data_IF_072617199704
#
_entry.id   IF_072617199704
#
_cell.length_a   1.000
_cell.length_b   1.000
_cell.length_c   1.000
_cell.angle_alpha   90.00
_cell.angle_beta   90.00
_cell.angle_gamma   90.00
#
_symmetry.space_group_name_H-M   'P 1'
#
loop_
_entity.id
_entity.type
_entity.pdbx_description
1 polymer ?
#
# COMPACT_ATOMS: atom_id res chain seq x y z
N UNK A 1 0.08 23.85 44.77
CA UNK A 1 0.06 24.62 43.33
C UNK A 1 1.11 23.66 42.64
N UNK A 2 2.07 23.20 43.29
CA UNK A 2 2.96 22.19 42.47
C UNK A 2 2.08 20.58 42.12
N UNK A 3 1.67 19.98 43.06
CA UNK A 3 0.74 18.47 42.63
C UNK A 3 -0.50 18.74 41.51
N UNK A 4 -0.85 20.18 41.43
CA UNK A 4 -1.96 20.49 40.27
C UNK A 4 -1.17 19.86 38.72
N UNK A 5 -0.06 20.97 38.59
CA UNK A 5 1.01 21.12 37.94
C UNK A 5 1.53 19.84 37.30
N UNK A 6 1.88 19.21 38.54
CA UNK A 6 2.35 17.70 38.72
C UNK A 6 1.20 16.71 37.31
N UNK A 7 0.29 16.72 38.29
CA UNK A 7 -0.89 15.88 37.67
C UNK A 7 -1.27 16.36 36.47
N UNK A 8 -1.45 17.82 35.94
CA UNK A 8 -1.39 17.67 34.31
C UNK A 8 -0.77 17.66 33.65
N UNK A 9 0.53 17.55 33.96
CA UNK A 9 2.07 16.88 32.90
C UNK A 9 1.82 15.43 33.04
N UNK A 10 1.31 14.57 33.67
CA UNK A 10 0.85 13.25 34.37
C UNK A 10 -0.13 13.21 32.78
N UNK A 11 -0.94 13.56 33.05
CA UNK A 11 -2.07 13.58 32.24
C UNK A 11 -1.67 13.81 30.67
N UNK A 12 -0.74 14.84 30.40
CA UNK A 12 -0.27 15.07 29.26
C UNK A 12 0.83 14.02 28.87
N UNK A 13 1.36 13.62 29.68
CA UNK A 13 2.36 12.66 29.54
C UNK A 13 1.55 11.05 28.97
N UNK A 14 0.37 10.63 29.82
CA UNK A 14 -0.21 9.55 29.60
C UNK A 14 -0.80 9.58 28.22
N UNK A 15 -1.36 10.78 27.63
CA UNK A 15 -2.50 11.11 26.71
C UNK A 15 -1.33 10.94 25.12
N UNK A 16 -0.04 11.69 25.23
CA UNK A 16 0.65 11.18 24.58
C UNK A 16 1.27 9.74 23.93
N UNK A 17 1.57 9.49 25.30
CA UNK A 17 1.93 7.73 25.24
C UNK A 17 0.82 6.87 24.64
N UNK A 18 0.02 7.06 24.70
CA UNK A 18 -1.13 6.27 24.68
C UNK A 18 -1.88 6.38 23.01
N UNK A 19 -1.54 7.78 22.53
CA UNK A 19 -1.47 8.01 21.52
C UNK A 19 -0.36 7.77 20.32
N UNK A 20 0.62 8.02 20.46
CA UNK A 20 1.74 7.10 20.07
C UNK A 20 1.52 5.45 19.87
N UNK A 21 1.08 4.80 20.74
CA UNK A 21 0.85 3.11 21.25
C UNK A 21 -0.08 2.93 20.06
N UNK A 22 -1.38 3.90 20.35
CA UNK A 22 -2.49 3.92 19.47
C UNK A 22 -2.22 3.73 18.18
N UNK A 23 -1.46 4.30 17.90
CA UNK A 23 -0.92 4.72 16.21
C UNK A 23 -0.01 3.83 15.89
N UNK A 24 0.89 3.14 16.63
CA UNK A 24 1.90 2.13 16.09
C UNK A 24 0.86 0.97 16.25
N UNK A 25 0.07 0.87 17.18
CA UNK A 25 -0.49 -0.35 16.93
C UNK A 25 -1.32 -0.65 16.03
N UNK A 26 -2.49 0.35 15.42
CA UNK A 26 -3.84 -0.01 15.09
C UNK A 26 -3.32 -0.01 13.44
N UNK A 27 -2.06 1.35 13.10
CA UNK A 27 -2.26 1.94 11.92
C UNK A 27 -1.01 1.20 11.17
N UNK A 28 0.26 1.48 11.82
CA UNK A 28 1.20 0.95 11.48
C UNK A 28 1.80 -0.05 11.34
N UNK A 29 1.53 -0.74 12.45
CA UNK A 29 1.88 -2.39 12.23
C UNK A 29 1.32 -3.45 11.51
N UNK A 30 -0.20 -2.50 11.24
CA UNK A 30 -1.36 -3.51 9.95
C UNK A 30 -0.76 -3.08 8.32
N UNK A 31 -0.66 -1.10 8.43
CA UNK A 31 -0.91 -0.93 6.78
C UNK A 31 0.29 -0.19 6.46
N UNK A 32 1.40 -0.08 7.74
CA UNK A 32 2.79 0.52 7.20
C UNK A 32 3.92 -0.63 6.75
N UNK A 33 4.49 -0.93 5.47
CA UNK A 33 5.04 -1.70 5.76
C UNK A 33 6.53 -1.45 6.43
N UNK A 34 7.17 -2.71 6.64
CA UNK A 34 8.36 -2.77 7.54
C UNK A 34 9.92 -2.18 5.95
N UNK A 35 10.94 -2.67 6.59
CA UNK A 35 11.88 -1.99 5.86
C UNK A 35 11.85 -3.63 4.64
N UNK A 36 11.86 -4.59 5.21
CA UNK A 36 11.65 -5.95 4.07
C UNK A 36 10.83 -5.94 3.75
N UNK A 37 9.57 -5.43 4.38
CA UNK A 37 7.86 -5.38 3.14
C UNK A 37 8.17 -4.66 2.20
N UNK A 38 9.10 -3.44 2.34
CA UNK A 38 9.03 -2.77 1.05
C UNK A 38 10.08 -3.47 -0.26
N UNK A 39 11.06 -4.06 0.49
CA UNK A 39 11.71 -4.87 -0.43
C UNK A 39 10.90 -5.69 -1.24
N UNK A 40 10.59 -6.28 -0.77
CA UNK A 40 8.97 -7.53 -1.57
C UNK A 40 8.30 -7.32 -2.11
N UNK A 41 7.77 -5.61 -1.66
CA UNK A 41 6.96 -4.92 -2.40
C UNK A 41 7.48 -4.69 -3.43
N UNK A 42 8.79 -3.99 -4.10
CA UNK A 42 9.63 -3.78 -4.71
C UNK A 42 9.83 -4.73 -5.92
N UNK A 43 10.21 -5.94 -5.32
CA UNK A 43 10.51 -7.02 -6.08
C UNK A 43 8.89 -7.37 -6.89
N UNK A 44 7.59 -7.99 -6.13
CA UNK A 44 6.71 -7.99 -6.60
C UNK A 44 5.71 -6.66 -7.65
N UNK A 45 6.84 -5.64 -7.88
CA UNK A 45 6.34 -5.00 -8.76
C UNK A 45 7.19 -4.70 -9.95
N UNK A 46 8.25 -4.80 -10.07
CA UNK A 46 9.14 -5.98 -11.38
C UNK A 46 8.94 -7.19 -11.36
N UNK A 47 8.26 -8.06 -10.95
CA UNK A 47 7.57 -9.27 -11.65
C UNK A 47 6.11 -9.04 -11.70
N UNK A 48 5.53 -8.02 -11.61
CA UNK A 48 4.19 -7.50 -12.30
C UNK A 48 4.55 -6.93 -13.64
N UNK A 49 5.00 -6.00 -13.86
CA UNK A 49 5.49 -5.49 -14.76
C UNK A 49 6.31 -6.55 -15.98
N UNK A 50 6.94 -7.09 -15.84
CA UNK A 50 7.59 -8.81 -16.37
C UNK A 50 6.61 -9.15 -16.43
N UNK A 51 5.21 -9.59 -16.22
CA UNK A 51 3.91 -10.35 -16.65
C UNK A 51 3.67 -10.49 -17.84
N UNK A 52 3.30 -11.37 -18.35
CA UNK A 52 2.20 -11.49 -19.45
C UNK A 52 1.21 -10.85 -19.76
N UNK A 53 0.53 -10.92 -18.38
CA UNK A 53 -0.76 -10.27 -18.23
C UNK A 53 -0.34 -8.30 -18.04
N UNK A 54 0.59 -8.10 -17.28
CA UNK A 54 0.59 -6.55 -17.28
C UNK A 54 1.26 -6.07 -19.13
N UNK A 55 1.77 -7.07 -19.62
CA UNK A 55 2.56 -6.77 -20.92
C UNK A 55 1.04 -6.94 -22.15
N UNK A 56 0.06 -7.22 -22.19
CA UNK A 56 -0.95 -7.27 -22.54
C UNK A 56 -2.25 -6.15 -21.96
N UNK A 57 -1.66 -5.63 -21.16
CA UNK A 57 -2.60 -4.46 -20.68
C UNK A 57 -1.88 -3.04 -20.90
N UNK A 58 -0.40 -2.84 -21.00
CA UNK A 58 0.18 -2.01 -21.41
C UNK A 58 0.12 -2.01 -23.08
N UNK A 59 -0.27 -2.67 -23.65
CA UNK A 59 -0.35 -2.42 -25.45
C UNK A 59 -1.89 -2.28 -25.51
N UNK A 60 -2.70 -2.29 -24.47
CA UNK A 60 -3.90 -1.91 -24.79
C UNK A 60 -4.57 -0.36 -24.05
N UNK A 61 -3.77 -0.31 -23.23
CA UNK A 61 -4.72 0.78 -22.37
C UNK A 61 -3.24 1.68 -21.89
N UNK A 62 -3.05 2.89 -21.69
CA UNK A 62 -2.20 3.95 -20.83
C UNK A 62 -2.55 3.56 -19.38
N UNK A 63 -0.70 3.43 -19.30
CA UNK A 63 -0.45 3.13 -17.50
C UNK A 63 -0.22 4.13 -17.06
N UNK A 64 -1.12 4.41 -16.35
CA UNK A 64 -1.02 5.84 -15.19
C UNK A 64 0.28 5.87 -13.75
N UNK A 65 -0.07 4.71 -13.13
CA UNK A 65 0.75 4.79 -11.99
C UNK A 65 0.73 3.16 -11.66
N UNK A 66 1.23 2.74 -10.71
CA UNK A 66 1.85 0.87 -10.30
C UNK A 66 1.98 1.69 -9.13
N UNK A 67 1.27 0.89 -8.03
CA UNK A 67 0.86 1.15 -6.19
C UNK A 67 1.13 -0.01 -5.81
N UNK A 68 2.23 -0.23 -4.72
CA UNK A 68 2.46 -1.38 -3.97
C UNK A 68 1.66 -1.28 -3.21
N UNK A 69 0.90 -2.20 -2.13
CA UNK A 69 -0.02 -2.09 -1.19
C UNK A 69 0.07 -2.77 -0.48
N UNK A 70 0.04 -2.92 1.47
CA UNK A 70 0.02 -4.15 2.43
C UNK A 70 -1.11 -4.02 3.54
N UNK A 71 -2.20 -4.98 3.22
CA UNK A 71 -3.48 -4.66 3.64
C UNK A 71 -3.40 -6.28 4.78
N UNK A 72 -2.72 -6.44 5.80
CA UNK A 72 -2.78 -7.53 7.05
C UNK A 72 -4.16 -7.76 7.34
N UNK A 73 -5.13 -6.43 7.03
CA UNK A 73 -6.42 -7.41 7.92
C UNK A 73 -7.83 -7.77 6.46
N UNK A 74 -6.77 -7.50 5.09
CA UNK A 74 -7.44 -8.54 4.31
C UNK A 74 -7.46 -9.98 4.75
N UNK A 75 -6.98 -10.53 5.55
CA UNK A 75 -6.85 -12.22 6.52
C UNK A 75 -6.15 -12.88 5.47
N UNK A 76 -5.23 -13.39 6.05
CA UNK A 76 -3.80 -14.19 5.21
C UNK A 76 -2.48 -14.64 5.77
N UNK A 77 -2.05 -15.22 5.48
CA UNK A 77 -0.27 -15.30 5.54
C UNK A 77 0.34 -14.57 4.36
N UNK A 78 1.60 -14.36 5.13
CA UNK A 78 2.55 -13.96 3.93
C UNK A 78 2.19 -14.91 3.04
N UNK A 79 2.37 -14.47 1.39
CA UNK A 79 2.59 -12.66 0.78
C UNK A 79 1.34 -12.34 0.48
N UNK A 80 0.19 -13.26 1.05
CA UNK A 80 -1.61 -12.92 0.55
C UNK A 80 -2.09 -11.32 0.81
N UNK A 81 -1.62 -10.80 1.88
CA UNK A 81 -1.59 -9.55 2.42
C UNK A 81 -0.83 -8.39 1.41
N UNK A 82 -0.29 -8.64 0.65
CA UNK A 82 0.26 -8.05 -0.48
C UNK A 82 -0.09 -7.54 -1.75
N UNK A 83 -0.21 -6.50 -2.33
CA UNK A 83 -1.22 -6.83 -3.78
C UNK A 83 -0.16 -5.67 -4.23
N UNK A 84 -0.15 -5.56 -5.56
CA UNK A 84 0.29 -4.60 -6.85
C UNK A 84 -1.11 -3.97 -7.67
N UNK A 85 -1.12 -2.93 -7.20
CA UNK A 85 -2.41 -1.84 -7.87
C UNK A 85 -1.80 -1.34 -9.24
N UNK A 86 -1.87 -2.07 -10.68
CA UNK A 86 -1.66 -1.15 -11.91
C UNK A 86 -2.61 -0.33 -12.32
N UNK A 87 -3.45 1.33 -12.21
CA UNK A 87 -3.98 2.07 -12.92
C UNK A 87 -3.79 2.58 -13.94
N UNK A 88 -4.71 2.38 -14.95
CA UNK A 88 -4.92 2.69 -16.12
C UNK A 88 -5.51 3.95 -16.22
N UNK A 89 -5.48 4.52 -17.52
CA UNK A 89 -6.98 5.41 -17.77
C UNK A 89 -8.22 4.74 -17.72
N UNK A 90 -8.38 3.38 -17.91
CA UNK A 90 -9.87 2.52 -17.89
C UNK A 90 -10.15 2.36 -16.15
N UNK A 91 -9.42 1.44 -16.23
CA UNK A 91 -9.41 0.74 -14.40
C UNK A 91 -8.32 0.59 -13.94
N UNK A 92 -8.64 -0.11 -12.79
CA UNK A 92 -7.52 -0.22 -12.03
C UNK A 92 -7.36 -1.99 -12.13
N UNK A 93 -6.05 -2.44 -12.12
CA UNK A 93 -5.79 -3.60 -12.20
C UNK A 93 -5.35 -4.42 -10.79
N UNK A 94 -5.69 -5.54 -10.37
CA UNK A 94 -4.89 -5.65 -9.03
C UNK A 94 -4.28 -7.42 -9.27
N UNK A 95 -2.93 -7.47 -8.92
CA UNK A 95 -1.78 -8.29 -9.14
C UNK A 95 -1.52 -8.96 -7.22
N UNK A 96 -1.65 -10.13 -7.45
CA UNK A 96 -1.06 -10.38 -6.34
C UNK A 96 -0.45 -11.68 -6.29
N UNK A 97 0.61 -12.48 -5.47
CA UNK A 97 1.26 -13.54 -5.84
C UNK A 97 0.54 -14.82 -5.94
N UNK A 98 0.84 -15.70 -7.19
CA UNK A 98 0.12 -16.86 -7.18
C UNK A 98 0.11 -18.37 -6.41
N UNK A 99 1.42 -18.40 -5.19
CA UNK A 99 2.22 -18.73 -4.72
C UNK A 99 2.59 -18.43 -3.27
N UNK A 100 2.61 -19.02 -2.14
CA UNK A 100 3.48 -18.68 -0.93
C UNK A 100 5.10 -18.30 -1.04
N UNK A 101 6.17 -18.41 -2.00
CA UNK A 101 6.88 -18.03 -2.97
C UNK A 101 6.84 -17.01 -3.70
N UNK A 102 5.81 -16.86 -4.01
CA UNK A 102 5.84 -15.20 -4.97
C UNK A 102 6.79 -15.78 -6.55
N UNK A 103 6.42 -17.59 -6.82
CA UNK A 103 7.16 -17.40 -7.84
C UNK A 103 6.78 -16.19 -9.34
N UNK A 104 5.95 -15.95 -9.83
CA UNK A 104 5.00 -15.00 -10.45
C UNK A 104 3.83 -14.61 -9.69
N UNK A 105 3.50 -13.61 -10.47
CA UNK A 105 2.42 -12.77 -10.22
C UNK A 105 0.70 -12.59 -11.12
N UNK A 106 -0.14 -12.63 -10.73
CA UNK A 106 -1.43 -13.05 -11.47
C UNK A 106 -2.48 -11.94 -11.18
N UNK A 107 -3.53 -11.84 -11.73
CA UNK A 107 -4.44 -11.00 -12.10
C UNK A 107 -5.37 -11.09 -10.78
N UNK A 108 -5.24 -10.51 -9.55
CA UNK A 108 -6.49 -10.58 -8.63
C UNK A 108 -7.92 -10.13 -8.93
N UNK A 109 -8.26 -9.44 -10.08
CA UNK A 109 -8.62 -8.34 -10.45
C UNK A 109 -9.03 -7.63 -11.00
N UNK A 110 -10.38 -6.60 -10.54
CA UNK A 110 -10.03 -5.48 -11.37
C UNK A 110 -10.90 -4.20 -10.50
N UNK A 111 -10.45 -3.19 -10.54
CA UNK A 111 -11.40 -1.99 -9.85
C UNK A 111 -11.59 -1.14 -10.49
N UNK A 112 -12.57 -0.24 -10.07
CA UNK A 112 -12.85 0.82 -10.84
C UNK A 112 -12.03 1.86 -10.72
N UNK A 113 -11.07 2.43 -11.67
CA UNK A 113 -10.14 3.63 -11.56
C UNK A 113 -11.14 4.81 -11.17
N UNK A 114 -10.95 5.58 -10.05
CA UNK A 114 -11.60 6.22 -9.56
C UNK A 114 -11.29 7.97 -10.01
N UNK A 115 -10.66 7.45 -11.67
CA UNK A 115 -9.79 8.62 -12.71
C UNK A 115 -11.03 8.83 -13.43
N UNK A 116 -11.76 9.92 -13.04
CA UNK A 116 -11.97 11.11 -13.39
C UNK A 116 -10.87 11.54 -13.67
N UNK A 117 -10.65 12.72 -14.94
CA UNK A 117 -9.43 13.23 -15.61
C UNK A 117 -9.23 14.66 -14.89
N UNK A 118 -8.45 13.98 -14.02
CA UNK A 118 -8.04 15.06 -12.36
C UNK A 118 -6.42 15.45 -13.12
N UNK A 119 -6.16 16.19 -13.54
CA UNK A 119 -5.02 17.22 -14.30
C UNK A 119 -3.39 16.19 -13.04
N UNK A 120 -2.56 16.14 -13.89
CA UNK A 120 -1.45 15.25 -12.80
C UNK A 120 -1.09 16.24 -11.95
N UNK A 121 -0.93 15.95 -10.63
CA UNK A 121 -1.26 16.80 -9.40
C UNK A 121 0.32 16.74 -9.30
N UNK A 122 1.74 16.94 -9.64
CA UNK A 122 2.85 17.08 -10.06
C UNK A 122 2.88 17.59 -11.53
N UNK A 123 3.68 18.87 -11.62
CA UNK A 123 4.31 19.08 -12.93
C UNK A 123 5.42 18.35 -13.32
N UNK A 124 4.60 17.44 -14.62
CA UNK A 124 6.20 16.91 -15.34
C UNK A 124 5.85 17.90 -16.26
N UNK A 125 6.60 19.41 -16.42
CA UNK A 125 7.23 20.28 -16.72
C UNK A 125 8.42 20.28 -17.21
N UNK A 126 9.07 19.86 -18.61
CA UNK A 126 11.20 20.28 -18.31
C UNK A 126 11.04 21.80 -18.24
#
# INVERSE_FOLDING_TARGET
MKNKILLVLLIISLGVNFYIFGKWFLTEQRYEPSSEEKVILSEMVQKTVESEEYKKIAEKENIIAIDANMDKNKGGVFPYYFEVSVRTDIQTYLFACSNEQCSEMESAGTTYSRYKEEVPRIPFKK
#
